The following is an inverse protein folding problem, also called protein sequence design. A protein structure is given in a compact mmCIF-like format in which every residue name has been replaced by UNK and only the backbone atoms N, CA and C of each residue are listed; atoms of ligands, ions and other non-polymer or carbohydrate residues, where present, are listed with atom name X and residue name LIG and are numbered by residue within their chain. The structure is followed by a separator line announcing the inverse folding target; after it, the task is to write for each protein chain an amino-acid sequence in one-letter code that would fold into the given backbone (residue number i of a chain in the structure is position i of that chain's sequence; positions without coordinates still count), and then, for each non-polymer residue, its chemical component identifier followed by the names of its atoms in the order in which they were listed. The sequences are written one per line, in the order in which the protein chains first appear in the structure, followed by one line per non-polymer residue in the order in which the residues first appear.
data_IF_086680823902
#
_entry.id   IF_086680823902
#
_cell.length_a   1.000
_cell.length_b   1.000
_cell.length_c   1.000
_cell.angle_alpha   90.00
_cell.angle_beta   90.00
_cell.angle_gamma   90.00
#
_symmetry.space_group_name_H-M   'P 1'
#
loop_
_entity.id
_entity.type
_entity.pdbx_description
1 polymer ?
#
# COMPACT_ATOMS: atom_id res chain seq x y z
N UNK A 1 18.66 23.59 20.54
CA UNK A 1 18.01 23.44 18.84
C UNK A 1 18.43 21.74 18.74
N UNK A 2 17.20 21.30 17.87
CA UNK A 2 17.24 19.86 17.38
C UNK A 2 18.19 19.66 16.51
N UNK A 3 19.08 18.54 16.32
CA UNK A 3 20.52 18.34 15.35
C UNK A 3 19.75 17.89 14.22
N UNK A 4 20.65 17.93 12.84
CA UNK A 4 19.91 17.46 11.55
C UNK A 4 19.90 15.61 11.71
N UNK A 5 20.89 15.05 13.15
CA UNK A 5 20.70 13.83 13.23
C UNK A 5 19.30 13.69 13.95
N UNK A 6 19.17 13.97 15.05
CA UNK A 6 17.80 13.69 15.24
C UNK A 6 16.75 14.02 14.89
N UNK A 7 16.64 15.12 13.72
CA UNK A 7 15.86 15.13 12.66
C UNK A 7 15.69 13.73 11.27
N UNK A 8 16.51 13.86 11.05
CA UNK A 8 16.82 12.64 10.18
C UNK A 8 16.26 11.14 10.66
N UNK A 9 16.75 10.87 12.11
CA UNK A 9 16.59 9.90 12.71
C UNK A 9 15.06 9.83 12.99
N UNK A 10 14.69 10.85 13.50
CA UNK A 10 12.50 11.15 13.47
C UNK A 10 11.98 10.74 12.24
N UNK A 11 12.55 11.50 11.38
CA UNK A 11 11.96 11.69 9.99
C UNK A 11 11.76 10.29 9.25
N UNK A 12 12.85 9.21 10.03
CA UNK A 12 13.18 8.31 8.83
C UNK A 12 13.71 6.86 9.41
N UNK A 13 13.74 7.08 10.89
CA UNK A 13 14.02 5.86 11.58
C UNK A 13 15.56 5.91 12.13
N UNK A 14 16.25 4.42 12.91
CA UNK A 14 16.91 4.26 13.31
C UNK A 14 17.69 2.73 12.87
N UNK A 15 16.82 2.13 12.03
CA UNK A 15 17.12 0.99 11.51
C UNK A 15 17.89 0.77 10.21
N UNK A 16 19.13 0.06 11.11
CA UNK A 16 19.50 0.13 9.48
C UNK A 16 19.67 -0.89 8.74
N UNK A 17 18.28 -1.68 8.36
CA UNK A 17 18.55 -2.40 7.66
C UNK A 17 18.25 -1.83 6.57
N UNK A 18 18.69 -2.21 4.70
CA UNK A 18 18.68 -1.59 3.47
C UNK A 18 18.01 -2.73 2.46
N UNK A 19 17.86 -1.80 1.79
CA UNK A 19 16.95 -2.45 0.16
C UNK A 19 15.18 -3.01 0.42
N UNK A 20 15.01 -2.75 1.47
CA UNK A 20 13.69 -2.56 1.65
C UNK A 20 12.33 -1.94 0.60
N UNK A 21 11.71 -2.50 -0.80
CA UNK A 21 11.12 -1.94 -1.35
C UNK A 21 9.90 -2.50 -1.31
N UNK A 22 9.33 -3.40 -0.42
CA UNK A 22 8.19 -2.81 -0.12
C UNK A 22 7.51 -3.88 0.86
N UNK A 23 6.64 -3.87 1.93
CA UNK A 23 6.08 -4.68 3.25
C UNK A 23 4.68 -4.92 2.79
N UNK A 24 4.59 -6.02 3.42
CA UNK A 24 2.97 -6.36 2.96
C UNK A 24 2.67 -7.11 4.94
N UNK A 25 1.28 -7.11 4.42
CA UNK A 25 1.10 -7.60 6.13
C UNK A 25 0.22 -8.68 5.42
N UNK A 26 -0.01 -9.99 6.00
CA UNK A 26 -0.63 -11.57 5.87
C UNK A 26 -2.05 -11.05 7.00
N UNK A 27 -2.88 -10.60 7.13
CA UNK A 27 -3.89 -10.67 8.04
C UNK A 27 -4.26 -12.42 8.53
N UNK A 28 -4.09 -13.24 7.83
CA UNK A 28 -4.54 -14.85 8.09
C UNK A 28 -3.43 -15.17 9.02
N UNK A 29 -1.96 -15.22 8.95
CA UNK A 29 -0.90 -15.21 9.79
C UNK A 29 -0.23 -14.28 10.83
N UNK A 30 -1.34 -13.20 10.63
CA UNK A 30 -0.64 -11.80 10.84
C UNK A 30 1.08 -11.72 11.61
N UNK A 31 1.58 -11.58 9.90
CA UNK A 31 2.81 -11.79 10.05
C UNK A 31 3.05 -10.59 8.83
N UNK A 32 4.10 -9.84 8.99
CA UNK A 32 4.81 -8.94 7.94
C UNK A 32 5.84 -9.60 6.95
N UNK A 33 6.12 -9.61 5.55
CA UNK A 33 6.90 -9.94 4.82
C UNK A 33 7.53 -8.70 4.25
N UNK A 34 9.13 -8.51 4.22
CA UNK A 34 9.69 -7.76 3.90
C UNK A 34 10.19 -8.08 2.63
N UNK A 35 10.26 -7.24 1.57
CA UNK A 35 10.28 -7.81 0.14
C UNK A 35 11.65 -6.95 0.15
N UNK A 36 13.00 -7.07 -0.25
CA UNK A 36 13.96 -6.44 -0.50
C UNK A 36 14.96 -6.87 -2.16
N UNK A 37 15.21 -5.94 -2.68
CA UNK A 37 16.03 -5.60 -3.59
C UNK A 37 16.86 -5.59 -3.63
N UNK A 38 17.83 -6.45 -3.59
CA UNK A 38 19.42 -6.57 -3.05
C UNK A 38 20.04 -6.56 -4.54
N UNK A 39 21.04 -5.38 -4.74
CA UNK A 39 21.56 -5.14 -6.25
C UNK A 39 22.48 -6.10 -6.50
N UNK A 40 22.01 -6.89 -7.74
CA UNK A 40 22.87 -7.75 -8.40
C UNK A 40 22.30 -9.06 -8.12
N UNK A 41 21.67 -9.70 -7.21
CA UNK A 41 20.60 -10.58 -6.40
C UNK A 41 19.44 -11.12 -6.46
N UNK A 42 19.10 -9.61 -6.88
CA UNK A 42 17.37 -9.79 -7.16
C UNK A 42 16.94 -9.50 -5.85
N UNK A 43 15.40 -10.18 -5.95
CA UNK A 43 14.45 -10.60 -5.00
C UNK A 43 14.90 -11.13 -3.67
N UNK A 44 14.71 -10.67 -2.34
CA UNK A 44 14.60 -11.68 -1.28
C UNK A 44 13.27 -11.41 -0.58
N UNK A 45 12.22 -12.17 -0.15
CA UNK A 45 11.40 -12.55 0.77
C UNK A 45 11.46 -12.28 2.06
N UNK A 46 11.58 -11.92 3.18
CA UNK A 46 11.48 -12.39 4.51
C UNK A 46 10.19 -12.05 5.75
N UNK A 47 10.01 -13.27 6.44
CA UNK A 47 8.87 -13.20 7.33
C UNK A 47 9.55 -12.57 8.84
N UNK A 48 8.63 -11.42 8.98
CA UNK A 48 8.55 -11.00 10.07
C UNK A 48 7.80 -11.10 11.34
N UNK A 49 7.42 -10.55 12.23
CA UNK A 49 6.74 -10.21 12.99
C UNK A 49 6.75 -8.99 13.82
N UNK A 50 5.54 -8.12 14.53
CA UNK A 50 6.09 -7.14 15.30
C UNK A 50 4.33 -7.21 16.46
N UNK A 51 4.20 -6.94 17.32
CA UNK A 51 3.01 -6.39 17.71
C UNK A 51 2.46 -5.34 17.82
N UNK A 52 1.01 -5.51 17.22
CA UNK A 52 -0.24 -4.55 16.99
C UNK A 52 -0.39 -4.20 17.96
N UNK A 53 -0.69 -2.09 17.76
CA UNK A 53 -0.96 -1.36 18.58
C UNK A 53 -1.76 0.00 18.13
N UNK A 54 -2.60 0.44 19.05
CA UNK A 54 -3.34 1.52 19.16
C UNK A 54 -2.95 2.70 20.37
N UNK A 55 -3.22 3.71 19.74
CA UNK A 55 -2.94 4.67 20.88
C UNK A 55 -4.65 5.27 21.54
N UNK A 56 -4.66 5.23 22.40
CA UNK A 56 -5.75 5.70 23.23
C UNK A 56 -5.36 6.68 24.43
N UNK A 57 -6.83 7.50 24.44
CA UNK A 57 -6.95 8.78 24.98
C UNK A 57 -7.72 8.43 26.13
N UNK A 58 -8.44 7.67 26.72
CA UNK A 58 -8.93 7.12 27.93
C UNK A 58 -9.88 5.49 28.00
N UNK A 59 -9.46 4.68 28.74
CA UNK A 59 -9.86 3.56 28.97
C UNK A 59 -11.32 3.50 29.53
N UNK A 60 -11.64 4.30 29.89
CA UNK A 60 -12.81 4.14 30.57
C UNK A 60 -14.09 4.58 29.83
N UNK A 61 -13.65 4.76 28.88
CA UNK A 61 -14.70 4.70 27.38
C UNK A 61 -15.00 3.48 26.66
N UNK A 62 -14.24 2.48 27.30
CA UNK A 62 -14.43 0.61 27.03
C UNK A 62 -15.50 0.61 27.93
N UNK A 63 -16.52 -0.03 27.53
CA UNK A 63 -17.50 -0.93 28.04
C UNK A 63 -17.88 -2.22 27.85
N UNK A 64 -17.40 -3.28 28.31
CA UNK A 64 -17.40 -4.49 29.09
C UNK A 64 -18.89 -5.18 29.64
N UNK A 65 -20.05 -5.31 28.92
CA UNK A 65 -21.00 -5.77 29.94
C UNK A 65 -21.01 -5.21 31.11
N UNK A 66 -21.71 -3.84 31.04
CA UNK A 66 -21.99 -2.79 31.88
C UNK A 66 -20.64 -2.13 32.80
N UNK A 67 -19.24 -2.52 32.43
CA UNK A 67 -18.00 -1.84 33.01
C UNK A 67 -17.83 -2.67 34.02
N UNK A 68 -18.13 -4.06 34.31
CA UNK A 68 -17.63 -4.80 35.51
C UNK A 68 -15.85 -4.72 34.70
N UNK A 69 -15.37 -4.97 36.53
CA UNK A 69 -13.64 -5.43 36.07
C UNK A 69 -13.15 -6.81 35.75
N UNK A 70 -13.97 -7.60 36.22
CA UNK A 70 -14.17 -8.91 35.68
C UNK A 70 -14.05 -9.30 34.37
N UNK A 71 -15.47 -8.17 33.57
CA UNK A 71 -15.65 -8.43 32.12
C UNK A 71 -14.28 -8.13 31.25
N UNK A 72 -13.77 -6.98 31.65
CA UNK A 72 -12.89 -6.38 30.98
C UNK A 72 -11.43 -6.88 31.40
N UNK A 73 -11.37 -7.93 32.44
CA UNK A 73 -10.04 -8.45 32.66
C UNK A 73 -10.35 -9.44 31.80
N UNK A 74 -11.42 -10.16 31.82
CA UNK A 74 -12.06 -11.39 30.55
C UNK A 74 -11.69 -10.73 29.52
N UNK A 75 -11.64 -10.46 28.89
CA UNK A 75 -11.68 -9.62 27.51
C UNK A 75 -10.07 -8.97 27.27
N UNK A 76 -9.48 -8.45 27.91
CA UNK A 76 -8.45 -8.31 28.02
C UNK A 76 -7.41 -9.49 27.89
N UNK A 77 -7.98 -10.80 28.54
CA UNK A 77 -6.96 -12.46 28.52
C UNK A 77 -6.99 -12.66 27.38
N UNK A 78 -8.39 -12.65 26.90
CA UNK A 78 -9.22 -13.02 25.60
C UNK A 78 -8.37 -12.76 24.40
N UNK A 79 -8.17 -11.67 24.06
CA UNK A 79 -7.37 -10.83 23.05
C UNK A 79 -5.86 -10.62 23.33
N UNK A 80 -5.62 -10.76 24.29
CA UNK A 80 -3.71 -10.90 25.10
C UNK A 80 -3.49 -9.55 24.75
N UNK A 81 -4.03 -8.78 25.21
CA UNK A 81 -4.04 -7.26 25.66
C UNK A 81 -2.98 -6.76 26.57
N UNK A 82 -2.10 -6.12 26.14
CA UNK A 82 -1.25 -5.22 27.45
C UNK A 82 -1.59 -3.56 27.31
N UNK A 83 -1.22 -2.84 28.02
CA UNK A 83 -1.47 -1.28 28.54
C UNK A 83 -0.46 -0.88 28.63
N UNK A 84 0.29 0.26 27.95
CA UNK A 84 1.02 0.59 28.58
C UNK A 84 0.74 2.37 28.66
N UNK A 85 1.19 3.20 29.90
CA UNK A 85 0.86 4.28 29.78
C UNK A 85 1.73 5.09 29.31
N UNK A 86 1.49 6.27 28.11
CA UNK A 86 2.51 6.83 27.57
C UNK A 86 3.14 8.13 28.68
N UNK A 87 4.32 7.76 28.54
CA UNK A 87 5.25 9.44 29.32
C UNK A 87 5.07 10.97 28.83
N UNK A 88 4.73 11.75 28.73
CA UNK A 88 4.61 12.87 28.29
C UNK A 88 5.85 13.39 29.08
N UNK A 89 6.43 14.41 28.35
CA UNK A 89 7.51 14.94 28.56
C UNK A 89 7.20 16.43 28.51
N UNK A 90 7.04 16.96 29.69
CA UNK A 90 6.37 18.02 29.92
C UNK A 90 5.04 18.20 29.73
N UNK A 91 4.64 20.00 29.62
CA UNK A 91 3.09 19.73 29.63
C UNK A 91 2.71 19.59 28.11
N UNK A 92 2.99 19.17 27.30
CA UNK A 92 2.54 19.12 25.84
C UNK A 92 1.16 17.86 25.64
N UNK A 93 0.43 18.08 25.82
CA UNK A 93 -1.10 17.43 25.36
C UNK A 93 -0.63 16.68 24.01
N UNK A 94 -0.34 15.47 23.60
CA UNK A 94 -0.42 14.55 22.59
C UNK A 94 -1.72 14.84 21.56
N UNK A 95 -1.85 15.42 20.40
CA UNK A 95 -3.11 15.57 19.89
C UNK A 95 -3.86 14.76 19.98
N UNK A 96 -5.02 14.65 20.29
CA UNK A 96 -6.56 14.17 20.66
C UNK A 96 -6.38 13.53 22.29
N UNK A 97 -5.45 13.75 23.13
CA UNK A 97 -5.11 13.52 24.71
C UNK A 97 -4.87 11.98 24.40
N UNK A 98 -4.28 11.57 23.54
CA UNK A 98 -3.84 9.78 23.92
C UNK A 98 -2.90 9.59 24.97
N UNK A 99 -3.19 9.02 26.00
CA UNK A 99 -2.39 8.53 27.04
C UNK A 99 -1.65 7.38 27.25
N UNK A 100 -2.27 6.28 26.63
CA UNK A 100 -2.19 4.92 26.78
C UNK A 100 -2.08 4.23 25.18
N UNK A 101 -1.00 3.22 25.26
CA UNK A 101 -0.86 2.34 23.93
C UNK A 101 -1.01 1.38 24.49
N UNK A 102 -2.18 0.74 23.82
CA UNK A 102 -2.86 -0.67 24.13
C UNK A 102 -2.45 -1.48 22.95
N UNK A 103 -1.90 -2.66 23.42
CA UNK A 103 -1.10 -3.81 22.55
C UNK A 103 -1.91 -5.03 22.27
N UNK A 104 -1.61 -5.83 20.61
CA UNK A 104 -2.27 -7.30 21.32
C UNK A 104 -0.95 -8.42 21.23
N UNK A 105 -1.00 -9.43 22.12
CA UNK A 105 -0.03 -10.24 21.79
C UNK A 105 -0.78 -11.22 20.92
N UNK A 106 -1.98 -10.96 20.67
CA UNK A 106 -2.98 -12.71 19.13
C UNK A 106 -2.45 -12.00 18.15
N UNK A 107 -2.29 -10.52 17.59
CA UNK A 107 -2.55 -9.90 16.85
C UNK A 107 -3.72 -8.78 16.06
N UNK A 108 -3.82 -8.51 15.16
CA UNK A 108 -4.37 -6.42 14.17
C UNK A 108 -5.52 -7.74 14.66
N UNK A 109 -5.91 -8.27 14.33
CA UNK A 109 -7.55 -8.63 14.04
C UNK A 109 -8.34 -8.86 15.73
N UNK A 110 -6.87 -9.16 16.46
CA UNK A 110 -7.51 -9.02 17.86
C UNK A 110 -7.37 -7.48 18.85
N UNK A 111 -6.75 -7.34 18.60
CA UNK A 111 -6.81 -5.61 18.92
C UNK A 111 -8.08 -5.20 18.47
N UNK A 112 -8.19 -4.82 17.25
CA UNK A 112 -9.69 -4.26 16.78
C UNK A 112 -10.58 -4.51 17.69
N UNK A 113 -10.77 -6.09 17.61
CA UNK A 113 -12.11 -7.02 18.25
C UNK A 113 -12.22 -6.50 19.80
N UNK A 114 -10.93 -5.95 20.22
CA UNK A 114 -11.34 -6.17 21.63
C UNK A 114 -11.85 -4.50 21.83
N UNK A 115 -11.45 -3.54 21.25
CA UNK A 115 -12.28 -1.86 21.08
C UNK A 115 -13.21 -2.29 20.51
N UNK A 116 -13.65 -3.00 19.44
CA UNK A 116 -15.56 -3.48 18.71
C UNK A 116 -16.38 -3.73 20.22
N UNK A 117 -15.86 -4.67 20.96
CA UNK A 117 -16.28 -5.93 22.30
C UNK A 117 -16.64 -4.84 22.91
N UNK A 118 -15.34 -3.84 23.26
CA UNK A 118 -16.19 -3.04 24.22
C UNK A 118 -16.63 -1.57 24.22
N UNK A 119 -17.59 -2.00 22.88
CA UNK A 119 -18.40 -0.36 22.63
C UNK A 119 -17.60 0.76 22.03
N UNK A 120 -16.29 0.57 21.75
CA UNK A 120 -15.57 1.68 21.13
C UNK A 120 -14.65 1.33 19.62
N UNK A 121 -15.65 0.64 18.36
CA UNK A 121 -15.16 0.81 17.01
C UNK A 121 -14.03 2.18 16.82
N UNK A 122 -13.23 1.49 16.46
CA UNK A 122 -11.74 2.90 16.48
C UNK A 122 -12.15 3.58 15.05
N UNK A 123 -13.02 3.09 14.05
CA UNK A 123 -13.62 4.05 12.85
C UNK A 123 -15.33 4.11 13.22
N UNK A 124 -15.54 4.15 13.69
CA UNK A 124 -17.49 4.26 14.34
C UNK A 124 -17.06 5.64 15.56
N UNK A 125 -18.14 6.74 15.27
CA UNK A 125 -18.41 8.01 15.78
C UNK A 125 -18.12 7.98 16.96
N UNK A 126 -17.67 6.98 17.86
CA UNK A 126 -17.39 6.64 19.53
C UNK A 126 -16.20 6.92 19.37
N UNK A 127 -15.61 5.93 18.34
CA UNK A 127 -14.08 5.56 18.91
C UNK A 127 -12.97 6.59 17.44
N UNK A 128 -13.41 6.98 16.64
CA UNK A 128 -12.67 7.80 15.86
C UNK A 128 -11.39 8.92 16.56
N UNK A 129 -12.32 9.88 17.48
CA UNK A 129 -11.76 10.89 17.94
C UNK A 129 -10.73 10.31 19.24
N UNK A 130 -10.79 9.15 19.93
CA UNK A 130 -10.93 8.46 21.33
C UNK A 130 -9.59 7.50 20.56
N UNK A 131 -9.57 7.17 19.66
CA UNK A 131 -8.40 5.95 19.40
C UNK A 131 -7.67 6.06 18.20
N UNK A 132 -6.70 6.12 17.49
CA UNK A 132 -5.75 6.35 17.25
C UNK A 132 -5.21 5.02 16.07
N UNK A 133 -5.36 4.19 15.20
CA UNK A 133 -5.02 2.98 14.77
C UNK A 133 -4.61 3.43 13.55
N UNK A 134 -3.08 2.69 13.51
CA UNK A 134 -2.34 2.69 11.97
C UNK A 134 -2.83 1.28 11.48
N UNK A 135 -2.89 1.50 9.81
CA UNK A 135 -2.65 0.04 9.00
C UNK A 135 -1.32 -0.52 9.70
N UNK A 136 -1.24 -1.91 9.53
CA UNK A 136 -0.24 -3.08 10.30
C UNK A 136 1.43 -2.46 9.71
N UNK A 137 1.31 -1.98 8.10
CA UNK A 137 2.36 -1.51 7.80
C UNK A 137 3.04 -0.66 8.30
N UNK A 138 1.85 0.57 8.64
CA UNK A 138 2.88 1.48 9.24
C UNK A 138 3.24 1.51 10.45
N UNK A 139 1.99 0.42 11.59
CA UNK A 139 2.57 0.35 12.76
C UNK A 139 3.95 -0.42 12.76
N UNK A 140 4.17 -1.50 11.61
CA UNK A 140 5.32 -2.16 11.75
C UNK A 140 6.37 -0.86 11.23
N UNK A 141 6.70 -0.25 10.57
CA UNK A 141 7.45 0.65 9.98
C UNK A 141 7.95 1.74 11.37
N UNK A 142 6.83 2.08 11.57
CA UNK A 142 7.21 2.95 13.16
C UNK A 142 8.22 2.00 14.24
N UNK A 143 7.31 0.91 14.89
CA UNK A 143 7.89 0.15 16.23
C UNK A 143 9.15 -0.33 15.64
N UNK A 144 9.72 -0.73 14.18
CA UNK A 144 11.19 -1.02 13.84
C UNK A 144 12.07 -0.07 13.81
N UNK A 145 11.29 1.16 13.79
CA UNK A 145 11.88 2.53 12.77
C UNK A 145 12.79 2.32 11.53
N UNK A 146 11.94 1.73 10.69
CA UNK A 146 12.55 1.28 9.34
C UNK A 146 11.81 2.12 8.71
N UNK A 147 12.79 2.60 7.20
CA UNK A 147 12.19 3.25 6.11
C UNK A 147 12.62 2.32 5.17
N UNK A 148 11.26 2.31 4.01
CA UNK A 148 11.78 2.05 2.61
C UNK A 148 12.79 2.61 1.82
N UNK A 149 13.08 1.68 0.63
CA UNK A 149 14.21 2.23 -0.22
C UNK A 149 15.31 2.82 0.44
N UNK A 150 15.77 2.71 1.77
CA UNK A 150 17.25 3.11 2.32
C UNK A 150 18.05 2.24 1.40
N UNK A 151 19.05 2.61 1.57
CA UNK A 151 20.60 2.22 0.82
C UNK A 151 19.99 2.11 -0.67
N UNK A 152 19.68 3.10 -1.33
CA UNK A 152 19.33 2.96 -2.77
C UNK A 152 20.02 4.58 -2.97
N UNK A 153 21.26 5.07 -3.50
CA UNK A 153 21.34 6.23 -3.55
C UNK A 153 20.93 7.18 -4.92
N UNK A 154 20.27 6.23 -5.81
CA UNK A 154 19.82 6.89 -7.07
C UNK A 154 17.94 6.12 -6.72
N UNK A 155 17.31 7.04 -8.20
CA UNK A 155 15.98 6.18 -7.85
C UNK A 155 16.12 5.03 -9.10
N UNK A 156 17.01 5.18 -9.88
CA UNK A 156 17.29 4.53 -11.01
C UNK A 156 18.03 3.04 -10.28
N UNK A 157 18.06 2.72 -9.49
CA UNK A 157 18.82 1.74 -8.80
C UNK A 157 17.87 0.88 -8.42
N UNK A 158 16.25 1.16 -7.97
CA UNK A 158 14.81 0.63 -8.17
C UNK A 158 14.63 0.10 -9.24
N UNK A 159 14.40 -1.59 -9.38
CA UNK A 159 13.78 -1.88 -10.87
C UNK A 159 12.33 -0.94 -10.89
N UNK A 160 12.50 -0.48 -12.12
CA UNK A 160 10.54 0.01 -12.07
C UNK A 160 10.20 -0.80 -13.63
N UNK A 161 9.42 -1.09 -13.93
CA UNK A 161 8.51 -0.99 -14.66
C UNK A 161 7.09 -0.22 -15.27
N UNK A 162 7.43 0.66 -16.51
CA UNK A 162 5.90 1.21 -16.82
C UNK A 162 5.62 0.09 -18.51
N UNK A 163 4.44 0.65 -18.32
CA UNK A 163 3.52 0.02 -19.53
C UNK A 163 2.41 1.04 -19.87
N UNK A 164 2.29 0.77 -20.89
CA UNK A 164 0.80 1.43 -21.66
C UNK A 164 -0.02 0.48 -22.60
N UNK A 165 -1.21 0.74 -22.84
CA UNK A 165 -2.40 0.04 -23.66
C UNK A 165 -2.56 0.84 -24.56
N UNK A 166 -2.55 0.09 -26.29
CA UNK A 166 -3.40 0.66 -26.92
C UNK A 166 -4.72 -0.53 -27.55
N UNK A 167 -5.72 0.19 -27.55
CA UNK A 167 -7.08 -0.12 -27.43
C UNK A 167 -7.93 0.40 -29.14
N UNK A 168 -8.52 -0.64 -29.62
CA UNK A 168 -9.49 -0.35 -30.31
C UNK A 168 -10.74 0.49 -30.43
N UNK A 169 -11.04 0.71 -28.90
CA UNK A 169 -12.31 1.34 -28.34
C UNK A 169 -12.03 1.90 -27.18
N UNK A 170 -12.95 3.31 -26.54
CA UNK A 170 -12.79 3.31 -25.46
C UNK A 170 -13.44 2.45 -24.09
N UNK A 171 -14.10 1.52 -24.76
CA UNK A 171 -15.25 0.56 -23.58
C UNK A 171 -14.37 -0.78 -23.87
N UNK A 172 -13.75 -1.05 -23.35
CA UNK A 172 -13.31 -2.79 -23.22
C UNK A 172 -14.53 -4.22 -23.89
N UNK A 173 -15.86 -3.64 -24.01
CA UNK A 173 -16.62 -4.83 -24.41
C UNK A 173 -16.80 -4.38 -25.66
N UNK A 174 -16.69 -2.93 -26.57
CA UNK A 174 -17.05 -2.55 -28.00
C UNK A 174 -15.26 -2.84 -28.60
N UNK A 175 -14.25 -3.27 -27.95
CA UNK A 175 -12.99 -3.16 -28.68
C UNK A 175 -11.89 -4.45 -27.62
N UNK A 176 -11.15 -4.54 -28.06
CA UNK A 176 -9.82 -5.15 -27.86
C UNK A 176 -8.24 -4.31 -27.50
N UNK A 177 -7.88 -5.03 -26.98
CA UNK A 177 -6.49 -4.34 -26.58
C UNK A 177 -5.54 -5.18 -28.21
N UNK A 178 -4.57 -4.66 -28.50
CA UNK A 178 -4.05 -4.33 -30.09
C UNK A 178 -2.33 -4.25 -29.98
N UNK A 179 -2.56 -3.12 -28.56
CA UNK A 179 -0.92 -3.24 -28.23
C UNK A 179 -0.47 -3.30 -27.23
N UNK A 180 0.91 -3.53 -26.46
CA UNK A 180 1.11 -3.58 -24.82
C UNK A 180 2.29 -3.37 -25.22
N UNK A 181 2.50 -2.10 -24.92
CA UNK A 181 3.90 -0.88 -25.17
C UNK A 181 4.97 -1.55 -23.30
N UNK A 182 5.77 -2.36 -22.81
CA UNK A 182 6.12 -2.38 -21.96
C UNK A 182 7.99 -1.72 -21.73
N UNK A 183 7.96 -1.34 -20.76
CA UNK A 183 9.61 -0.80 -20.69
C UNK A 183 10.08 -0.67 -19.35
N UNK A 184 10.90 -0.94 -18.79
CA UNK A 184 12.09 -1.04 -17.83
C UNK A 184 12.94 0.29 -17.71
N UNK A 185 13.92 0.82 -16.23
CA UNK A 185 14.62 1.74 -16.43
C UNK A 185 16.01 0.74 -16.35
N UNK A 186 15.96 -0.78 -16.50
CA UNK A 186 16.99 -1.29 -16.47
C UNK A 186 17.33 -1.99 -18.17
N UNK A 187 16.69 -1.14 -19.27
CA UNK A 187 16.70 -1.71 -20.56
C UNK A 187 16.39 -2.48 -20.76
N UNK A 188 15.48 -3.27 -20.51
CA UNK A 188 14.23 -4.20 -21.06
C UNK A 188 13.19 -3.16 -21.90
N UNK A 189 12.57 -3.47 -23.20
CA UNK A 189 11.61 -2.79 -24.08
C UNK A 189 11.39 -3.88 -24.47
N UNK A 190 9.77 -3.93 -24.60
CA UNK A 190 8.83 -4.88 -25.63
C UNK A 190 7.62 -4.19 -25.84
N UNK A 191 7.43 -4.38 -27.17
CA UNK A 191 5.96 -4.00 -28.21
C UNK A 191 5.29 -5.20 -28.24
N UNK A 192 3.75 -6.22 -27.42
CA UNK A 192 3.40 -7.03 -27.64
C UNK A 192 2.26 -6.84 -28.47
N UNK A 193 2.18 -6.83 -29.85
CA UNK A 193 1.15 -6.51 -30.68
C UNK A 193 0.47 -7.61 -31.00
N UNK A 194 -0.73 -7.29 -31.13
CA UNK A 194 -2.17 -8.02 -31.15
C UNK A 194 -2.76 -7.76 -32.85
N UNK A 195 -2.55 -8.25 -33.74
CA UNK A 195 -2.86 -8.01 -35.11
C UNK A 195 -4.46 -8.56 -35.86
N UNK A 196 -4.50 -10.08 -34.98
CA UNK A 196 -5.63 -10.68 -35.25
C UNK A 196 -6.35 -10.64 -33.81
N UNK A 197 -7.80 -10.62 -33.72
CA UNK A 197 -8.36 -11.33 -32.49
C UNK A 197 -8.13 -11.61 -31.72
N UNK A 198 -8.00 -13.25 -31.65
CA UNK A 198 -7.31 -14.45 -31.08
C UNK A 198 -5.91 -13.93 -30.78
N UNK A 199 -5.17 -13.23 -31.06
CA UNK A 199 -3.84 -13.23 -30.58
C UNK A 199 -3.58 -12.17 -28.92
N UNK A 200 -5.57 -11.47 -28.83
CA UNK A 200 -5.20 -10.71 -27.50
C UNK A 200 -5.16 -11.54 -26.47
N UNK A 201 -5.40 -12.55 -26.15
CA UNK A 201 -5.59 -13.00 -24.85
C UNK A 201 -4.22 -14.01 -24.81
N UNK A 202 -3.35 -14.15 -25.77
CA UNK A 202 -1.72 -14.57 -25.75
C UNK A 202 -1.12 -13.29 -25.35
N UNK A 203 -1.26 -12.23 -25.06
CA UNK A 203 -0.68 -11.07 -25.81
C UNK A 203 -0.84 -10.44 -24.30
N UNK A 204 -2.14 -10.50 -23.69
CA UNK A 204 -2.35 -10.18 -22.27
C UNK A 204 -1.53 -11.02 -21.19
N UNK A 205 -1.67 -13.07 -21.76
CA UNK A 205 -0.52 -13.32 -20.35
C UNK A 205 0.76 -13.43 -20.72
N UNK A 206 1.34 -13.28 -22.08
CA UNK A 206 2.36 -12.52 -22.20
C UNK A 206 3.10 -11.33 -21.05
N UNK A 207 2.15 -10.11 -21.01
CA UNK A 207 2.47 -8.89 -20.42
C UNK A 207 2.58 -9.48 -19.00
N UNK A 208 2.02 -10.11 -18.27
CA UNK A 208 1.67 -11.15 -16.89
C UNK A 208 3.38 -11.81 -16.87
N UNK A 209 3.36 -12.77 -17.82
CA UNK A 209 4.90 -13.31 -17.51
C UNK A 209 6.34 -12.07 -17.36
N UNK A 210 5.89 -11.16 -18.62
CA UNK A 210 7.45 -10.52 -18.05
C UNK A 210 7.04 -9.76 -16.72
N UNK A 211 5.89 -9.72 -16.21
CA UNK A 211 5.68 -8.74 -14.84
C UNK A 211 6.55 -9.86 -13.91
N UNK A 212 6.15 -11.42 -14.22
CA UNK A 212 6.66 -12.61 -13.19
C UNK A 212 8.08 -12.95 -13.25
N UNK A 213 8.47 -12.76 -14.39
CA UNK A 213 9.97 -12.67 -15.06
C UNK A 213 11.07 -11.63 -14.03
N UNK A 214 10.35 -10.63 -14.66
CA UNK A 214 11.33 -9.03 -14.39
C UNK A 214 11.25 -8.79 -12.85
N UNK A 215 9.93 -9.13 -12.38
CA UNK A 215 9.77 -9.09 -10.95
C UNK A 215 10.69 -7.72 -10.08
N UNK A 216 9.65 -6.74 -11.00
CA UNK A 216 10.07 -5.51 -10.81
C UNK A 216 9.29 -4.68 -9.09
N UNK A 217 10.07 -3.81 -8.67
CA UNK A 217 10.10 -2.93 -7.59
C UNK A 217 8.93 -2.41 -7.55
N UNK A 218 8.46 -1.65 -8.46
CA UNK A 218 7.53 -0.77 -9.07
C UNK A 218 7.02 -1.05 -10.62
N UNK A 219 5.61 -0.85 -10.32
CA UNK A 219 4.73 -1.12 -11.83
C UNK A 219 4.08 0.24 -11.84
N UNK A 220 4.87 1.33 -12.81
CA UNK A 220 4.06 2.61 -13.00
C UNK A 220 3.49 2.82 -14.41
N UNK A 221 2.13 3.37 -14.46
CA UNK A 221 1.37 4.05 -15.50
C UNK A 221 0.73 5.21 -15.47
N UNK A 222 0.58 5.83 -16.62
CA UNK A 222 -0.34 7.11 -16.36
C UNK A 222 -1.42 6.57 -16.90
N UNK A 223 -2.45 7.28 -15.84
CA UNK A 223 -3.72 7.50 -15.67
C UNK A 223 -4.01 5.44 -15.74
N UNK A 224 -3.49 4.85 -15.08
CA UNK A 224 -3.30 3.37 -15.50
C UNK A 224 -4.16 2.74 -14.60
N UNK A 225 -4.79 3.52 -13.19
CA UNK A 225 -5.89 2.76 -12.72
C UNK A 225 -6.95 2.62 -13.25
N UNK A 226 -7.64 3.88 -13.93
CA UNK A 226 -8.73 4.05 -14.58
C UNK A 226 -8.70 3.18 -16.21
N UNK A 227 -7.66 3.48 -16.36
CA UNK A 227 -7.48 2.86 -18.01
C UNK A 227 -7.42 1.61 -18.37
N UNK A 228 -5.66 1.53 -18.02
CA UNK A 228 -4.96 0.41 -18.69
C UNK A 228 -5.20 -1.04 -17.90
N UNK A 229 -5.61 -0.92 -16.59
CA UNK A 229 -5.96 -2.16 -15.34
C UNK A 229 -7.15 -2.14 -15.90
N UNK A 230 -8.53 -1.28 -15.84
CA UNK A 230 -9.75 -1.46 -16.19
C UNK A 230 -9.46 -2.72 -17.12
N UNK A 231 -8.94 -2.15 -18.45
CA UNK A 231 -9.19 -2.90 -19.76
C UNK A 231 -8.45 -3.94 -19.60
N UNK A 232 -7.30 -4.49 -19.10
CA UNK A 232 -6.67 -5.54 -19.07
C UNK A 232 -7.88 -6.14 -17.73
N UNK A 233 -8.19 -6.31 -17.04
CA UNK A 233 -9.06 -7.01 -16.37
C UNK A 233 -10.43 -7.14 -16.78
N UNK A 234 -11.11 -6.27 -17.52
CA UNK A 234 -12.49 -6.53 -18.20
C UNK A 234 -11.79 -7.43 -19.17
N UNK A 235 -10.73 -7.29 -20.18
CA UNK A 235 -10.85 -7.80 -21.41
C UNK A 235 -10.42 -9.43 -20.68
N UNK A 236 -9.68 -9.96 -19.53
CA UNK A 236 -9.21 -11.05 -18.59
C UNK A 236 -10.83 -11.66 -18.87
N UNK A 237 -11.63 -11.08 -17.78
CA UNK A 237 -13.04 -11.65 -17.92
C UNK A 237 -13.75 -12.17 -19.25
N UNK A 238 -13.83 -11.28 -20.02
CA UNK A 238 -14.23 -11.36 -21.11
C UNK A 238 -13.71 -12.68 -22.04
N UNK A 239 -12.49 -12.71 -22.11
CA UNK A 239 -11.75 -13.76 -23.19
C UNK A 239 -11.50 -15.11 -22.03
N UNK A 240 -12.42 -14.98 -20.91
CA UNK A 240 -12.31 -16.50 -19.76
C UNK A 240 -10.72 -16.73 -19.03
N UNK A 241 -9.81 -15.55 -18.76
CA UNK A 241 -8.82 -15.52 -18.81
C UNK A 241 -9.00 -15.62 -16.60
N UNK A 242 -8.35 -15.97 -15.96
CA UNK A 242 -8.33 -15.92 -14.61
C UNK A 242 -6.80 -15.26 -13.92
N UNK A 243 -6.94 -13.86 -14.02
CA UNK A 243 -5.36 -12.87 -13.64
C UNK A 243 -4.66 -13.43 -12.46
N UNK A 244 -5.95 -14.02 -11.48
CA UNK A 244 -4.88 -14.83 -10.05
C UNK A 244 -4.24 -15.89 -10.27
N UNK A 245 -4.29 -16.71 -11.66
CA UNK A 245 -3.49 -17.74 -11.86
C UNK A 245 -2.29 -17.11 -12.78
N UNK A 246 -2.04 -16.48 -13.63
CA UNK A 246 -1.36 -16.20 -14.81
C UNK A 246 -0.39 -14.85 -13.71
N UNK A 247 -0.80 -14.07 -13.00
CA UNK A 247 -0.14 -13.35 -12.70
C UNK A 247 0.79 -13.59 -10.93
N UNK A 248 1.59 -14.12 -11.11
CA UNK A 248 2.69 -14.55 -9.75
C UNK A 248 3.00 -13.49 -8.59
N UNK A 249 1.85 -13.05 -7.47
CA UNK A 249 2.60 -12.50 -7.10
C UNK A 249 3.83 -12.88 -5.98
N UNK A 250 4.47 -12.22 -5.19
CA UNK A 250 6.10 -12.68 -4.86
C UNK A 250 5.20 -13.28 -3.10
N UNK A 251 4.18 -14.02 -2.93
CA UNK A 251 3.85 -15.00 -2.17
C UNK A 251 3.35 -15.83 -2.46
N UNK A 252 3.04 -17.34 -2.53
CA UNK A 252 2.42 -18.04 -2.96
C UNK A 252 0.55 -18.00 -2.71
N UNK A 253 0.77 -17.45 -1.63
CA UNK A 253 -1.18 -17.38 -1.02
C UNK A 253 -1.90 -16.21 -1.41
N UNK A 254 -1.20 -15.16 -1.63
CA UNK A 254 -1.57 -13.93 -2.31
C UNK A 254 -1.38 -14.00 -3.47
N UNK A 255 -2.37 -13.19 -4.16
CA UNK A 255 -2.50 -12.35 -5.71
C UNK A 255 -2.84 -11.11 -5.02
N UNK A 256 -3.18 -10.56 -6.69
CA UNK A 256 -3.77 -9.83 -6.49
C UNK A 256 -5.13 -9.06 -5.85
N UNK A 257 -5.22 -7.94 -5.79
CA UNK A 257 -6.60 -7.29 -5.54
C UNK A 257 -6.69 -5.91 -6.49
N UNK A 258 -8.00 -6.24 -6.79
CA UNK A 258 -8.55 -4.60 -6.95
C UNK A 258 -10.03 -4.39 -5.67
N UNK A 259 -9.74 -2.83 -5.65
CA UNK A 259 -10.80 -2.28 -4.32
C UNK A 259 -10.68 -0.80 -4.55
N UNK A 260 -11.33 -0.15 -4.28
CA UNK A 260 -11.89 0.97 -4.02
C UNK A 260 -11.09 1.41 -3.03
N UNK A 261 -9.96 2.88 -3.83
CA UNK A 261 -9.54 3.94 -3.43
C UNK A 261 -9.49 4.92 -2.92
N UNK A 262 -9.10 5.73 -2.22
CA UNK A 262 -9.29 7.21 -2.47
C UNK A 262 -8.41 8.06 -2.80
N UNK A 263 -8.07 8.97 -3.58
CA UNK A 263 -6.89 10.03 -3.72
C UNK A 263 -7.77 11.42 -2.88
N UNK A 264 -7.24 11.74 -2.11
CA UNK A 264 -6.81 13.25 -1.32
C UNK A 264 -6.26 14.32 -1.74
N UNK A 265 -7.36 15.23 -2.27
CA UNK A 265 -6.79 16.49 -2.90
C UNK A 265 -6.79 17.97 -2.25
N UNK A 266 -6.08 18.28 -1.41
CA UNK A 266 -6.44 19.36 -0.73
C UNK A 266 -7.66 19.49 0.11
N UNK A 267 -8.86 19.77 -0.55
CA UNK A 267 -10.19 19.81 -0.26
C UNK A 267 -11.13 18.77 -0.85
N UNK A 268 -10.46 18.07 -1.87
CA UNK A 268 -11.36 17.26 -2.59
C UNK A 268 -11.11 15.69 -2.04
N UNK A 269 -11.84 14.62 -2.72
CA UNK A 269 -11.36 13.24 -2.80
C UNK A 269 -11.88 12.82 -3.81
N UNK A 270 -11.18 12.09 -4.40
CA UNK A 270 -11.67 11.37 -5.72
C UNK A 270 -11.63 9.65 -5.20
N UNK A 271 -12.64 9.21 -5.96
CA UNK A 271 -12.16 7.57 -5.56
C UNK A 271 -12.11 7.02 -6.84
N UNK A 272 -11.21 6.15 -6.95
CA UNK A 272 -10.46 5.21 -8.49
C UNK A 272 -10.31 3.90 -8.13
N UNK A 273 -10.20 2.83 -8.49
CA UNK A 273 -10.19 1.45 -8.84
C UNK A 273 -8.37 1.31 -8.37
N UNK A 274 -7.75 1.01 -7.33
CA UNK A 274 -6.64 0.70 -7.05
C UNK A 274 -6.44 -1.13 -7.59
N UNK A 275 -5.08 -1.26 -8.47
CA UNK A 275 -5.06 -2.34 -8.17
C UNK A 275 -3.93 -2.77 -7.52
N UNK A 276 -3.48 -3.34 -6.75
CA UNK A 276 -1.89 -3.80 -5.93
C UNK A 276 -2.13 -5.32 -6.49
N UNK A 277 -0.74 -5.45 -6.01
CA UNK A 277 -0.07 -6.92 -6.37
C UNK A 277 0.60 -7.03 -5.72
N UNK A 278 1.01 -8.32 -4.73
CA UNK A 278 1.50 -8.49 -3.54
C UNK A 278 2.98 -8.41 -4.05
N UNK A 279 3.90 -7.91 -3.28
CA UNK A 279 5.19 -6.99 -3.14
C UNK A 279 5.32 -6.62 -4.11
N UNK A 280 4.68 -6.11 -4.94
CA UNK A 280 4.77 -5.13 -5.95
C UNK A 280 4.17 -3.89 -5.68
N UNK A 281 5.06 -2.69 -5.84
CA UNK A 281 4.36 -1.23 -5.71
C UNK A 281 3.64 -1.02 -7.25
N UNK A 282 2.28 -1.25 -6.84
CA UNK A 282 1.72 -0.67 -7.82
C UNK A 282 1.37 0.97 -7.93
N UNK A 283 1.76 1.53 -9.23
CA UNK A 283 1.81 3.35 -9.28
C UNK A 283 0.95 3.75 -10.04
N UNK A 284 -0.09 4.54 -9.98
CA UNK A 284 -0.82 5.41 -11.25
C UNK A 284 -0.17 6.97 -11.27
N UNK A 285 0.76 7.49 -11.92
CA UNK A 285 1.67 8.20 -11.78
C UNK A 285 0.63 9.72 -11.98
N UNK A 286 -0.27 9.91 -12.73
CA UNK A 286 -1.05 10.64 -12.67
C UNK A 286 -1.87 11.36 -11.01
N UNK A 287 -1.38 10.79 -9.91
CA UNK A 287 -2.23 10.66 -8.91
C UNK A 287 -1.12 11.88 -8.19
N UNK A 288 0.16 11.74 -8.48
CA UNK A 288 1.17 12.73 -7.61
C UNK A 288 0.86 13.69 -8.50
N UNK A 289 1.16 14.01 -10.06
CA UNK A 289 0.30 14.69 -10.76
C UNK A 289 -0.72 15.50 -10.66
N UNK A 290 -1.77 14.88 -9.91
CA UNK A 290 -3.12 15.82 -9.30
C UNK A 290 -2.59 16.32 -8.21
N UNK A 291 -2.19 16.13 -6.97
CA UNK A 291 -1.82 15.77 -6.09
C UNK A 291 -0.73 17.72 -6.13
N UNK A 292 0.29 17.79 -6.73
CA UNK A 292 1.31 18.54 -7.30
C UNK A 292 0.11 19.86 -8.09
N UNK A 293 -0.60 19.45 -8.71
CA UNK A 293 -1.69 20.65 -9.04
C UNK A 293 -2.22 21.47 -8.26
N UNK A 294 -3.13 20.34 -7.39
CA UNK A 294 -3.39 21.09 -6.36
C UNK A 294 -2.96 22.20 -5.45
N UNK A 295 -1.83 21.97 -5.55
CA UNK A 295 -0.70 22.83 -4.92
C UNK A 295 -0.12 24.25 -5.70
N UNK A 296 -0.01 23.49 -6.85
CA UNK A 296 0.69 25.01 -7.50
C UNK A 296 -0.39 25.15 -8.90
N UNK A 297 -0.71 25.69 -8.93
CA UNK A 297 -1.83 26.72 -9.77
C UNK A 297 -0.95 26.58 -10.99
N UNK A 298 0.33 26.90 -11.24
CA UNK A 298 0.46 26.93 -12.78
C UNK A 298 0.87 25.42 -13.54
N UNK A 299 0.25 24.37 -13.01
CA UNK A 299 0.25 22.86 -13.79
C UNK A 299 -1.29 23.32 -13.89
N UNK A 300 -1.21 23.94 -15.54
CA UNK A 300 -2.71 23.76 -15.83
C UNK A 300 -3.81 22.80 -16.43
N UNK A 301 -2.82 21.82 -16.59
CA UNK A 301 -3.92 20.16 -17.02
C UNK A 301 -2.70 18.98 -16.45
N UNK A 302 -3.22 18.21 -15.88
CA UNK A 302 -2.68 17.14 -16.14
C UNK A 302 -2.73 15.86 -16.98
N UNK A 303 -3.03 16.22 -18.27
CA UNK A 303 -2.60 15.07 -19.38
C UNK A 303 -1.21 15.01 -20.05
N UNK A 304 -1.03 13.93 -19.81
CA UNK A 304 0.34 13.56 -20.02
C UNK A 304 1.51 14.22 -20.94
N UNK A 305 0.88 14.41 -22.20
CA UNK A 305 1.50 15.51 -23.01
C UNK A 305 2.01 17.05 -22.85
N UNK A 306 1.04 17.46 -21.61
CA UNK A 306 1.38 18.71 -20.94
C UNK A 306 2.38 18.60 -19.78
N UNK A 307 2.03 17.57 -19.09
CA UNK A 307 2.97 17.52 -17.84
C UNK A 307 4.54 17.22 -18.70
N UNK A 308 4.62 16.79 -19.04
CA UNK A 308 6.15 16.33 -20.20
C UNK A 308 6.59 17.57 -20.65
N UNK A 309 5.85 18.83 -21.10
CA UNK A 309 5.87 19.40 -21.63
C UNK A 309 6.59 20.80 -20.52
N UNK A 310 6.06 20.34 -19.34
CA UNK A 310 5.80 21.61 -18.02
C UNK A 310 7.08 21.19 -17.11
N UNK A 311 7.43 19.72 -17.25
CA UNK A 311 8.75 19.21 -16.64
C UNK A 311 10.19 19.43 -17.24
N UNK A 312 10.30 19.24 -18.41
CA UNK A 312 11.11 19.57 -19.36
C UNK A 312 11.40 20.87 -20.18
#
# INVERSE_FOLDING_TARGET
MISTEEIESFLHGNDPEEFIVAIEFDYASNSIYKIKEIPGKGKEIRKDTFIPFAWVGDLRNLNFYGNSKEAQKAAMTKYGIMIEKLETHGNERLEKGLTFMVKSLKGYRELIQFFRDGNLDPWGEKGKDKIMILPPVEQYLISKEKRLFKGFENYDEVTRLVFDLETTSLEPKDGRIFMIGIKTNKGYHRVIECIDEDQEKGAIIEFFNVINELKPSIIGGYNSANFDWHWIFERCRLLGIDPKKICKSLHPQHSFTRKDGMLKLANEVETYVQTSIWGYNVIDIIHSVRRAQAINSSIKSAGLKYITKFIN
#
